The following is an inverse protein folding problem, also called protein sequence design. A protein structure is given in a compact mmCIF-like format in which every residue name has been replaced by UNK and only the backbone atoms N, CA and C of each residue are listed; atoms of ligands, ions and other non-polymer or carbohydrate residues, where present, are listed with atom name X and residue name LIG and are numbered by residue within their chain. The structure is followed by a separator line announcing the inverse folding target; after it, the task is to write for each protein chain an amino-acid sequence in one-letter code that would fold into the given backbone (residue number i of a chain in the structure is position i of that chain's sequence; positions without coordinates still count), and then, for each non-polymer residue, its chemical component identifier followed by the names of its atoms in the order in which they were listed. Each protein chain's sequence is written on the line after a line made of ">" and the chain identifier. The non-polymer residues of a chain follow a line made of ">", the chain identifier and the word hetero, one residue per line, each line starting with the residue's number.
data_IF_242915016963
#
_entry.id   IF_242915016963
#
_cell.length_a   1.000
_cell.length_b   1.000
_cell.length_c   1.000
_cell.angle_alpha   90.00
_cell.angle_beta   90.00
_cell.angle_gamma   90.00
#
_symmetry.space_group_name_H-M   'P 1'
#
loop_
_entity.id
_entity.type
_entity.pdbx_description
1 polymer ?
#
# COMPACT_ATOMS: atom_id res chain seq x y z
N UNK A 1 -15.98 -5.97 53.88
CA UNK A 1 -15.14 -4.67 53.67
C UNK A 1 -14.39 -5.86 52.25
N UNK A 2 -13.83 -7.11 52.98
CA UNK A 2 -13.54 -7.85 51.82
C UNK A 2 -14.17 -8.44 50.73
N UNK A 3 -15.29 -9.07 51.25
CA UNK A 3 -15.97 -9.59 50.14
C UNK A 3 -16.40 -8.48 49.00
N UNK A 4 -16.55 -6.90 49.59
CA UNK A 4 -16.54 -6.23 48.06
C UNK A 4 -15.43 -5.35 47.95
N UNK A 5 -14.03 -5.57 48.31
CA UNK A 5 -12.92 -5.67 47.61
C UNK A 5 -13.00 -6.27 46.72
N UNK A 6 -13.02 -8.06 47.02
CA UNK A 6 -13.45 -9.22 45.63
C UNK A 6 -13.96 -8.56 44.52
N UNK A 7 -15.19 -8.45 44.51
CA UNK A 7 -16.27 -8.14 43.85
C UNK A 7 -15.47 -7.06 42.64
N UNK A 8 -15.33 -6.22 43.34
CA UNK A 8 -14.62 -4.88 42.63
C UNK A 8 -13.49 -5.40 41.80
N UNK A 9 -12.40 -6.15 42.31
CA UNK A 9 -11.78 -6.87 41.75
C UNK A 9 -11.68 -7.80 40.44
N UNK A 10 -13.20 -8.42 40.73
CA UNK A 10 -13.57 -9.41 39.49
C UNK A 10 -14.46 -8.78 38.32
N UNK A 11 -14.93 -7.54 38.69
CA UNK A 11 -15.64 -6.42 37.99
C UNK A 11 -14.10 -5.99 37.04
N UNK A 12 -13.04 -5.54 37.73
CA UNK A 12 -12.51 -5.04 36.50
C UNK A 12 -11.44 -6.08 36.21
N UNK A 13 -11.65 -7.06 36.55
CA UNK A 13 -10.42 -7.82 35.65
C UNK A 13 -11.38 -8.77 34.37
N UNK A 14 -12.57 -8.69 34.60
CA UNK A 14 -13.58 -8.74 33.32
C UNK A 14 -13.48 -7.78 32.85
N UNK A 15 -13.78 -6.39 32.89
CA UNK A 15 -13.57 -5.59 31.94
C UNK A 15 -12.54 -4.94 31.07
N UNK A 16 -11.14 -5.73 31.96
CA UNK A 16 -9.89 -5.24 31.27
C UNK A 16 -9.52 -6.60 30.12
N UNK A 17 -10.09 -7.97 30.58
CA UNK A 17 -10.47 -8.82 29.41
C UNK A 17 -11.27 -8.70 28.45
N UNK A 18 -12.37 -8.46 28.63
CA UNK A 18 -12.81 -7.20 27.74
C UNK A 18 -12.50 -6.10 26.51
N UNK A 19 -11.68 -5.56 26.98
CA UNK A 19 -10.65 -4.73 26.45
C UNK A 19 -10.02 -5.15 25.82
N UNK A 20 -9.06 -6.16 26.29
CA UNK A 20 -8.02 -6.56 25.55
C UNK A 20 -8.79 -7.34 24.39
N UNK A 21 -9.86 -8.52 24.44
CA UNK A 21 -10.22 -8.89 23.44
C UNK A 21 -10.51 -7.81 22.14
N UNK A 22 -11.38 -6.45 22.43
CA UNK A 22 -11.54 -5.47 21.71
C UNK A 22 -10.14 -5.24 21.44
N UNK A 23 -9.43 -5.04 21.42
CA UNK A 23 -7.95 -4.64 21.03
C UNK A 23 -7.33 -5.67 20.41
N UNK A 24 -7.51 -6.57 20.62
CA UNK A 24 -6.58 -7.52 19.65
C UNK A 24 -7.47 -8.00 18.46
N UNK A 25 -9.25 -7.41 18.29
CA UNK A 25 -10.00 -7.75 17.22
C UNK A 25 -9.60 -6.34 16.14
N UNK A 26 -8.77 -5.13 16.71
CA UNK A 26 -8.86 -4.14 16.18
C UNK A 26 -7.62 -4.49 15.23
N UNK A 27 -6.22 -4.84 16.47
CA UNK A 27 -4.89 -5.23 16.08
C UNK A 27 -5.15 -5.95 14.70
N UNK A 28 -5.85 -6.71 15.00
CA UNK A 28 -6.18 -8.18 13.93
C UNK A 28 -6.47 -7.72 12.39
N UNK A 29 -7.51 -6.52 12.48
CA UNK A 29 -8.75 -5.89 11.57
C UNK A 29 -7.51 -4.99 11.16
N UNK A 30 -6.65 -3.72 11.64
CA UNK A 30 -5.17 -3.00 11.35
C UNK A 30 -4.78 -3.76 10.62
N UNK A 31 -4.02 -4.94 10.66
CA UNK A 31 -3.08 -6.15 10.66
C UNK A 31 -3.08 -6.18 8.64
N UNK A 32 -4.77 -6.70 8.81
CA UNK A 32 -5.43 -7.34 7.50
C UNK A 32 -5.32 -5.87 6.65
N UNK A 33 -5.43 -4.82 6.88
CA UNK A 33 -5.79 -3.48 6.33
C UNK A 33 -4.48 -2.93 5.75
N UNK A 34 -3.67 -3.24 6.12
CA UNK A 34 -2.23 -2.31 6.43
C UNK A 34 -1.99 -3.98 5.23
N UNK A 35 -1.91 -5.17 5.52
CA UNK A 35 -1.10 -5.46 4.13
C UNK A 35 -1.47 -5.58 2.92
N UNK A 36 -3.55 -5.56 2.74
CA UNK A 36 -3.80 -5.17 1.51
C UNK A 36 -3.33 -4.17 1.00
N UNK A 37 -3.26 -3.16 1.79
CA UNK A 37 -2.52 -1.45 1.40
C UNK A 37 -1.20 -1.46 0.82
N UNK A 38 -0.20 -2.51 1.63
CA UNK A 38 1.13 -2.98 0.66
C UNK A 38 0.64 -3.33 -0.27
N UNK A 39 0.04 -4.43 -0.48
CA UNK A 39 -0.51 -5.22 -1.64
C UNK A 39 -0.73 -4.78 -3.04
N UNK A 40 -1.42 -3.58 -2.75
CA UNK A 40 -1.95 -2.26 -3.84
C UNK A 40 -1.26 -1.57 -3.89
N UNK A 41 -0.07 -0.61 -2.99
CA UNK A 41 0.65 -0.15 -3.50
C UNK A 41 1.61 -0.84 -4.58
N UNK A 42 2.41 -2.14 -3.88
CA UNK A 42 3.18 -2.93 -4.94
C UNK A 42 2.76 -2.86 -6.21
N UNK A 43 1.44 -3.24 -6.43
CA UNK A 43 0.92 -3.52 -7.75
C UNK A 43 0.67 -2.43 -8.71
N UNK A 44 0.78 -0.83 -7.83
CA UNK A 44 0.48 0.15 -8.23
C UNK A 44 1.99 1.16 -8.62
N UNK A 45 3.10 0.80 -7.94
CA UNK A 45 4.39 0.67 -8.32
C UNK A 45 4.97 0.46 -9.22
N UNK A 46 4.57 -1.52 -10.24
CA UNK A 46 4.71 -2.41 -10.85
C UNK A 46 4.06 -1.60 -12.14
N UNK A 47 2.92 -1.13 -11.91
CA UNK A 47 2.10 -0.43 -13.03
C UNK A 47 2.49 0.50 -13.53
N UNK A 48 2.76 1.38 -12.67
CA UNK A 48 4.27 2.91 -12.73
C UNK A 48 5.31 2.31 -13.78
N UNK A 49 6.06 1.46 -13.34
CA UNK A 49 7.61 1.11 -13.96
C UNK A 49 7.12 0.85 -15.37
N UNK A 50 6.07 0.35 -15.15
CA UNK A 50 5.87 -0.62 -16.90
C UNK A 50 5.25 0.67 -17.87
N UNK A 51 4.37 1.54 -17.15
CA UNK A 51 4.55 2.76 -18.22
C UNK A 51 5.37 3.46 -18.18
N UNK A 52 6.73 3.71 -17.27
CA UNK A 52 7.63 3.92 -17.47
C UNK A 52 8.85 3.97 -19.03
N UNK A 53 8.52 2.57 -18.85
CA UNK A 53 9.19 1.78 -20.09
C UNK A 53 8.99 1.76 -21.36
N UNK A 54 7.17 1.95 -21.89
CA UNK A 54 6.68 1.94 -22.82
C UNK A 54 6.69 3.60 -23.20
N UNK A 55 6.65 4.41 -22.05
CA UNK A 55 7.21 5.72 -22.47
C UNK A 55 8.48 6.28 -23.42
N UNK A 56 9.44 5.74 -22.56
CA UNK A 56 10.76 5.51 -22.52
C UNK A 56 11.12 5.28 -23.94
N UNK A 57 10.65 3.76 -24.14
CA UNK A 57 10.69 3.40 -25.93
C UNK A 57 9.88 4.56 -26.71
N UNK A 58 9.00 4.58 -26.01
CA UNK A 58 8.05 5.55 -27.55
C UNK A 58 9.07 7.16 -27.83
N UNK A 59 9.42 7.33 -27.04
CA UNK A 59 10.38 8.73 -26.68
C UNK A 59 11.45 8.30 -27.57
N UNK A 60 12.56 7.18 -27.35
CA UNK A 60 13.37 6.99 -28.16
C UNK A 60 13.11 6.46 -29.86
N UNK A 61 12.13 5.98 -29.86
CA UNK A 61 11.37 5.52 -31.55
C UNK A 61 11.10 6.80 -31.61
N UNK A 62 10.45 8.03 -31.46
CA UNK A 62 9.95 9.37 -31.77
C UNK A 62 11.57 10.16 -32.36
N UNK A 63 13.05 9.66 -31.39
CA UNK A 63 13.88 10.42 -31.79
C UNK A 63 14.38 9.62 -32.76
N UNK A 64 14.24 8.65 -33.16
CA UNK A 64 14.89 8.09 -34.27
C UNK A 64 14.26 7.95 -35.34
N UNK A 65 12.40 8.12 -35.15
CA UNK A 65 12.16 8.45 -36.44
C UNK A 65 12.42 10.24 -37.03
N UNK A 66 12.75 11.01 -36.24
CA UNK A 66 13.21 12.43 -36.27
C UNK A 66 14.58 12.75 -36.73
N UNK A 67 15.26 12.55 -36.36
CA UNK A 67 16.57 11.93 -36.90
C UNK A 67 16.67 11.53 -38.18
N UNK A 68 15.96 9.75 -38.73
CA UNK A 68 15.92 9.53 -40.21
C UNK A 68 15.28 10.37 -40.68
N UNK A 69 14.08 11.50 -40.61
CA UNK A 69 13.55 12.81 -41.16
C UNK A 69 14.81 13.85 -41.73
N UNK A 70 15.72 14.14 -40.55
CA UNK A 70 16.63 15.08 -40.67
C UNK A 70 17.75 14.49 -41.35
N UNK A 71 17.98 13.71 -41.41
CA UNK A 71 19.44 12.89 -42.63
C UNK A 71 18.82 12.12 -44.01
N UNK A 72 17.12 12.26 -43.93
CA UNK A 72 17.40 12.12 -45.38
C UNK A 72 17.37 13.37 -46.23
N UNK A 73 17.94 12.86 -47.59
CA UNK A 73 18.77 14.14 -48.86
C UNK A 73 17.68 15.46 -49.01
N UNK A 74 18.41 16.47 -49.07
CA UNK A 74 17.69 17.66 -48.74
C UNK A 74 18.04 18.00 -50.43
N UNK A 75 16.64 17.06 -50.91
CA UNK A 75 16.82 16.76 -52.73
C UNK A 75 15.93 18.91 -52.76
N UNK A 76 16.46 19.67 -53.14
CA UNK A 76 16.47 20.81 -53.76
C UNK A 76 17.46 21.71 -54.00
#
# INVERSE_FOLDING_TARGET
>A
MLETTLSQLEQLVSELVQQNQELLGKNTSLSAELAQAKDENESLQLSLMEQEEKQGATVARIQALVERVSSGPVSA
#
